data_IF_299640995707
#
_entry.id   IF_299640995707
#
_cell.length_a   1.000
_cell.length_b   1.000
_cell.length_c   1.000
_cell.angle_alpha   90.00
_cell.angle_beta   90.00
_cell.angle_gamma   90.00
#
_symmetry.space_group_name_H-M   'P 1'
#
loop_
_entity.id
_entity.type
_entity.pdbx_description
1 polymer ?
#
# COMPACT_ATOMS: atom_id res chain seq x y z
N UNK A 1 -18.21 12.97 0.29
CA UNK A 1 -17.45 11.50 -0.02
C UNK A 1 -17.97 10.60 0.57
N UNK A 2 -17.41 9.37 -0.05
CA UNK A 2 -18.30 7.99 0.17
C UNK A 2 -17.41 7.53 1.26
N UNK A 3 -18.04 7.14 2.01
CA UNK A 3 -17.30 6.41 3.41
C UNK A 3 -17.97 4.82 3.87
N UNK A 4 -17.44 3.98 3.66
CA UNK A 4 -18.05 2.49 4.17
C UNK A 4 -17.10 1.80 4.52
N UNK A 5 -17.43 1.51 6.11
CA UNK A 5 -17.21 0.37 7.02
C UNK A 5 -17.44 -0.94 6.67
N UNK A 6 -16.82 -2.08 6.51
CA UNK A 6 -17.24 -3.25 6.56
C UNK A 6 -16.35 -4.39 7.53
N UNK A 7 -17.39 -4.79 8.22
CA UNK A 7 -16.53 -5.73 9.39
C UNK A 7 -16.21 -7.37 8.40
N UNK A 8 -15.52 -8.01 8.80
CA UNK A 8 -15.50 -9.51 9.01
C UNK A 8 -15.72 -10.01 9.77
N UNK A 9 -17.03 -10.79 10.06
CA UNK A 9 -17.22 -11.37 11.39
C UNK A 9 -16.12 -12.66 12.02
N UNK A 10 -15.32 -12.93 10.65
CA UNK A 10 -14.39 -14.25 11.69
C UNK A 10 -13.51 -13.52 12.26
N UNK A 11 -12.81 -13.04 11.49
CA UNK A 11 -11.24 -12.19 12.00
C UNK A 11 -11.78 -10.80 12.58
N UNK A 12 -13.23 -10.33 12.82
CA UNK A 12 -13.11 -9.02 13.49
C UNK A 12 -12.65 -7.73 12.86
N UNK A 13 -12.28 -7.70 11.67
CA UNK A 13 -11.53 -6.83 10.87
C UNK A 13 -12.51 -5.86 9.86
N UNK A 14 -12.19 -4.73 10.39
CA UNK A 14 -12.92 -3.43 9.89
C UNK A 14 -11.74 -3.06 8.31
N UNK A 15 -12.62 -3.06 7.34
CA UNK A 15 -12.06 -2.95 5.92
C UNK A 15 -12.91 -1.44 5.67
N UNK A 16 -12.33 -0.61 5.05
CA UNK A 16 -12.59 0.97 4.59
C UNK A 16 -12.54 0.75 3.37
N UNK A 17 -13.63 1.69 2.98
CA UNK A 17 -13.50 1.91 1.21
C UNK A 17 -14.07 3.96 1.23
N UNK A 18 -12.85 4.41 0.61
CA UNK A 18 -13.24 5.49 0.46
C UNK A 18 -13.43 6.42 -0.58
N UNK A 19 -13.87 7.18 -1.56
CA UNK A 19 -14.23 7.76 -2.39
C UNK A 19 -14.18 9.45 -2.27
N UNK A 20 -14.09 10.25 -3.11
CA UNK A 20 -14.35 11.83 -3.12
C UNK A 20 -16.31 11.74 -3.29
N UNK A 21 -16.35 10.53 -4.45
CA UNK A 21 -18.13 10.79 -5.37
C UNK A 21 -18.68 9.62 -5.59
N UNK A 22 -19.63 9.46 -6.27
CA UNK A 22 -20.20 8.63 -7.33
C UNK A 22 -19.22 8.46 -8.50
N UNK A 23 -18.71 7.62 -8.79
CA UNK A 23 -18.27 7.35 -10.42
C UNK A 23 -16.53 7.81 -10.24
N UNK A 24 -16.20 8.15 -8.90
CA UNK A 24 -14.43 8.34 -9.08
C UNK A 24 -13.92 7.30 -8.77
N UNK A 25 -12.60 7.38 -8.13
CA UNK A 25 -11.51 6.93 -7.63
C UNK A 25 -11.56 6.45 -6.34
N UNK A 26 -11.70 5.22 -6.32
CA UNK A 26 -11.35 4.48 -4.40
C UNK A 26 -10.09 4.08 -3.98
N UNK A 27 -10.13 4.37 -2.80
CA UNK A 27 -9.00 3.64 -1.95
C UNK A 27 -9.58 2.47 -1.13
N UNK A 28 -9.24 1.31 -1.02
CA UNK A 28 -9.60 0.36 0.02
C UNK A 28 -8.47 0.17 1.27
N UNK A 29 -8.52 -0.27 2.38
CA UNK A 29 -8.00 0.04 3.64
C UNK A 29 -8.43 -1.39 4.23
N UNK A 30 -6.96 -2.63 4.80
CA UNK A 30 -7.15 -3.90 5.05
C UNK A 30 -8.15 -4.75 4.48
N UNK A 31 -8.23 -4.98 3.69
CA UNK A 31 -9.16 -5.78 2.61
C UNK A 31 -9.03 -7.36 2.88
N UNK A 32 -10.14 -7.98 3.65
CA UNK A 32 -9.92 -9.18 3.68
C UNK A 32 -10.26 -10.07 2.67
N UNK A 33 -9.45 -11.03 2.24
CA UNK A 33 -9.54 -12.01 0.88
C UNK A 33 -10.98 -12.76 0.56
N UNK A 34 -11.88 -13.12 1.89
CA UNK A 34 -12.91 -13.76 1.97
C UNK A 34 -13.93 -13.17 0.79
N UNK A 35 -13.45 -11.57 1.41
CA UNK A 35 -15.06 -10.51 0.71
C UNK A 35 -14.63 -10.00 -0.22
N UNK A 36 -13.43 -10.56 -1.12
CA UNK A 36 -13.05 -9.89 -2.60
C UNK A 36 -14.51 -9.31 -3.48
N UNK A 37 -15.39 -10.53 -3.57
CA UNK A 37 -16.47 -10.28 -4.32
C UNK A 37 -17.61 -9.63 -3.53
N UNK A 38 -17.58 -9.28 -2.53
CA UNK A 38 -17.96 -7.81 -1.43
C UNK A 38 -17.46 -6.56 -2.06
N UNK A 39 -16.46 -6.46 -1.90
CA UNK A 39 -15.98 -5.46 -2.44
C UNK A 39 -15.92 -5.13 -3.93
N UNK A 40 -15.95 -6.15 -5.05
CA UNK A 40 -16.24 -5.91 -6.40
C UNK A 40 -17.45 -5.58 -6.46
N UNK A 41 -18.62 -5.70 -5.69
CA UNK A 41 -19.81 -5.43 -5.86
C UNK A 41 -20.54 -4.14 -5.38
N UNK A 42 -19.40 -3.72 -4.02
CA UNK A 42 -19.63 -2.40 -4.00
C UNK A 42 -18.90 -1.37 -4.45
N UNK A 43 -18.02 -1.55 -4.88
CA UNK A 43 -17.25 -0.59 -6.73
C UNK A 43 -18.25 -0.17 -7.15
N UNK A 44 -18.83 -1.74 -8.03
CA UNK A 44 -19.71 -1.72 -9.11
C UNK A 44 -20.93 -0.83 -8.93
N UNK A 45 -21.80 -1.18 -8.04
CA UNK A 45 -22.71 -0.42 -7.46
C UNK A 45 -22.69 1.26 -7.56
N UNK A 46 -21.44 1.98 -6.82
CA UNK A 46 -21.07 2.91 -6.69
C UNK A 46 -20.33 3.72 -7.89
N UNK A 47 -20.40 2.79 -8.85
CA UNK A 47 -19.25 3.07 -10.34
C UNK A 47 -18.45 3.17 -10.06
N UNK A 48 -17.12 3.05 -8.68
CA UNK A 48 -15.91 3.34 -8.29
C UNK A 48 -14.54 2.12 -9.57
N UNK A 49 -13.76 3.41 -9.82
CA UNK A 49 -12.82 2.54 -9.69
C UNK A 49 -11.98 2.48 -8.80
N UNK A 50 -11.70 1.33 -8.68
CA UNK A 50 -10.53 0.86 -7.33
C UNK A 50 -8.86 1.21 -7.64
N UNK A 51 -8.16 2.36 -7.54
CA UNK A 51 -7.11 3.11 -7.80
C UNK A 51 -6.09 2.20 -7.20
N UNK A 52 -6.20 2.19 -5.65
CA UNK A 52 -5.42 2.28 -4.70
C UNK A 52 -5.87 1.22 -3.24
N UNK A 53 -5.42 0.29 -2.86
CA UNK A 53 -5.62 -1.07 -1.81
C UNK A 53 -4.22 -0.83 -0.56
N UNK A 54 -4.52 -0.83 0.32
CA UNK A 54 -3.44 -0.61 1.48
C UNK A 54 -3.63 -1.64 2.56
N UNK A 55 -2.97 -1.93 2.90
CA UNK A 55 -2.55 -2.92 4.29
C UNK A 55 -2.08 -1.90 5.16
N UNK A 56 -2.82 -1.69 6.49
CA UNK A 56 -1.88 -0.67 7.86
C UNK A 56 -0.42 -1.71 8.38
N UNK A 57 -0.82 -3.28 8.14
CA UNK A 57 0.87 -3.89 8.70
C UNK A 57 0.11 -5.36 7.91
N UNK A 58 1.30 -6.14 8.26
CA UNK A 58 0.87 -7.56 7.81
C UNK A 58 -0.02 -8.45 8.95
N UNK A 59 -1.09 -8.67 8.27
CA UNK A 59 -2.12 -9.18 9.39
C UNK A 59 -1.95 -10.74 9.31
N UNK A 60 -2.11 -11.13 10.84
CA UNK A 60 -1.76 -12.18 11.40
C UNK A 60 -3.05 -13.24 11.18
N UNK A 61 -4.41 -12.87 11.50
CA UNK A 61 -5.75 -12.69 11.86
C UNK A 61 -6.21 -13.25 10.29
N UNK A 62 -6.03 -13.05 9.66
CA UNK A 62 -6.60 -13.27 7.97
C UNK A 62 -6.02 -13.05 6.79
N UNK A 63 -5.99 -13.95 5.86
CA UNK A 63 -5.33 -13.25 4.29
C UNK A 63 -5.81 -12.13 3.69
N UNK A 64 -4.74 -11.31 3.03
CA UNK A 64 -4.89 -10.13 2.87
C UNK A 64 -5.45 -10.06 1.55
N UNK A 65 -6.18 -9.04 1.17
CA UNK A 65 -6.94 -9.32 -0.43
C UNK A 65 -5.83 -8.17 -1.25
N UNK A 66 -5.10 -7.88 -0.84
CA UNK A 66 -4.51 -6.45 -2.07
C UNK A 66 -3.86 -7.41 -3.02
N UNK A 67 -3.61 -8.54 -3.03
CA UNK A 67 -2.83 -9.24 -4.25
C UNK A 67 -4.19 -9.81 -5.42
N UNK A 68 -5.22 -10.29 -4.71
CA UNK A 68 -6.43 -10.35 -5.45
C UNK A 68 -7.08 -9.38 -5.73
N UNK A 69 -7.25 -8.33 -5.39
CA UNK A 69 -7.94 -6.35 -6.00
C UNK A 69 -6.81 -6.67 -7.03
N UNK A 70 -5.31 -6.67 -6.96
CA UNK A 70 -4.61 -5.80 -7.51
C UNK A 70 -4.37 -6.92 -8.91
N UNK A 71 -4.96 -8.11 -8.95
CA UNK A 71 -4.59 -9.37 -10.44
C UNK A 71 -6.09 -8.32 -10.85
N UNK A 72 -7.36 -8.17 -10.56
CA UNK A 72 -8.25 -8.20 -10.97
C UNK A 72 -8.92 -6.65 -10.82
N UNK A 73 -8.51 -5.69 -10.34
CA UNK A 73 -8.53 -4.46 -10.79
C UNK A 73 -7.70 -3.63 -11.18
N UNK A 74 -6.30 -4.28 -11.01
CA UNK A 74 -5.28 -3.55 -11.35
C UNK A 74 -4.62 -2.18 -10.52
N UNK A 75 -5.11 -2.29 -9.19
CA UNK A 75 -5.06 -1.02 -8.45
C UNK A 75 -3.72 -0.63 -8.16
N UNK A 76 -3.14 0.26 -7.64
CA UNK A 76 -1.77 0.16 -6.66
C UNK A 76 -1.87 -0.52 -5.49
N UNK A 77 -1.05 -1.40 -5.16
CA UNK A 77 -0.61 -2.12 -3.66
C UNK A 77 -0.09 -1.00 -3.09
N UNK A 78 -0.49 -0.79 -1.74
CA UNK A 78 0.42 -0.13 -0.78
C UNK A 78 0.38 -0.73 0.47
N UNK A 79 1.52 -0.30 1.06
CA UNK A 79 2.54 -0.74 2.44
C UNK A 79 3.04 0.31 3.02
N UNK A 80 3.54 0.45 4.17
CA UNK A 80 4.80 1.16 4.81
C UNK A 80 6.08 0.88 4.69
N UNK A 81 6.85 1.35 4.31
CA UNK A 81 8.35 0.62 3.96
C UNK A 81 9.03 0.00 4.30
N UNK A 82 8.63 -0.26 6.23
CA UNK A 82 9.33 -1.62 6.50
C UNK A 82 8.57 -2.81 6.28
N UNK A 83 7.19 -2.70 5.85
CA UNK A 83 6.69 -4.19 5.21
C UNK A 83 7.75 -5.10 4.55
N UNK A 84 7.62 -6.18 4.69
CA UNK A 84 8.64 -7.21 4.28
C UNK A 84 8.36 -8.09 3.49
N UNK A 85 6.30 -7.61 2.91
CA UNK A 85 5.98 -7.81 1.69
C UNK A 85 6.51 -8.06 0.44
N UNK A 86 6.58 -8.71 -0.39
CA UNK A 86 7.59 -8.95 -1.48
C UNK A 86 6.76 -8.01 -2.81
N UNK A 87 5.23 -8.39 -2.93
CA UNK A 87 4.46 -8.10 -3.91
C UNK A 87 3.64 -6.23 -3.74
N UNK A 88 4.30 -5.51 -3.55
CA UNK A 88 3.70 -4.24 -2.74
C UNK A 88 4.44 -3.33 -4.04
N UNK A 89 3.26 -2.64 -4.39
CA UNK A 89 3.22 -1.96 -5.95
C UNK A 89 4.06 -0.38 -5.26
N UNK A 90 3.71 0.06 -4.07
CA UNK A 90 4.07 1.62 -3.68
C UNK A 90 4.30 1.16 -2.13
N UNK A 91 5.88 1.92 -1.72
CA UNK A 91 5.89 1.86 -0.31
C UNK A 91 5.74 3.33 0.36
N UNK A 92 5.21 3.52 1.55
CA UNK A 92 5.24 4.62 2.36
C UNK A 92 6.31 4.96 2.95
N UNK A 93 6.40 5.79 3.21
CA UNK A 93 7.39 6.45 4.25
C UNK A 93 6.77 6.99 5.59
N UNK A 94 7.05 6.71 6.44
CA UNK A 94 6.68 8.12 7.28
C UNK A 94 6.58 9.55 6.95
N UNK A 95 5.55 9.87 7.22
CA UNK A 95 5.26 11.68 6.59
C UNK A 95 4.49 11.53 5.11
N UNK A 96 4.77 10.69 4.45
CA UNK A 96 4.57 10.38 2.66
C UNK A 96 2.78 10.97 3.00
N UNK A 97 2.77 11.61 2.05
CA UNK A 97 1.49 11.79 1.37
C UNK A 97 0.72 10.68 0.26
N UNK A 98 -0.22 10.24 0.84
CA UNK A 98 -1.19 9.27 -0.35
C UNK A 98 -2.34 10.42 -1.02
N UNK A 99 -2.61 10.22 -2.28
CA UNK A 99 -3.87 10.84 -2.67
C UNK A 99 -4.51 9.96 -4.14
N UNK A 100 -6.07 9.90 -3.82
CA UNK A 100 -7.12 9.51 -4.35
C UNK A 100 -7.85 10.11 -5.00
N UNK A 101 -8.04 11.01 -6.40
CA UNK A 101 -9.11 11.30 -6.44
C UNK A 101 -9.71 13.15 -5.60
N UNK A 102 -9.02 13.34 -4.81
CA UNK A 102 -9.05 14.32 -3.79
C UNK A 102 -9.22 14.30 -2.36
N UNK A 103 -9.01 12.83 -2.13
CA UNK A 103 -8.92 12.34 -0.85
C UNK A 103 -7.57 12.17 -0.46
N UNK A 104 -7.16 12.71 0.63
CA UNK A 104 -5.52 12.89 0.91
C UNK A 104 -5.19 12.14 2.40
N UNK A 105 -4.17 11.36 2.69
CA UNK A 105 -4.13 10.50 3.24
C UNK A 105 -2.67 11.09 4.01
N UNK A 106 -2.12 11.23 5.00
CA UNK A 106 -1.07 11.12 5.68
C UNK A 106 -0.70 9.78 6.35
N UNK A 107 0.65 9.42 5.87
CA UNK A 107 1.45 8.03 6.55
C UNK A 107 2.12 8.09 7.47
N UNK A 108 1.87 7.90 8.99
CA UNK A 108 2.45 7.52 9.88
C UNK A 108 2.93 6.29 10.54
N UNK A 109 4.39 6.41 10.57
CA UNK A 109 5.14 5.07 10.96
C UNK A 109 4.50 5.18 12.93
N UNK A 110 3.84 4.06 13.00
CA UNK A 110 3.36 3.78 14.58
C UNK A 110 3.74 2.32 15.00
N UNK A 111 4.74 1.80 14.62
CA UNK A 111 5.34 0.38 14.91
C UNK A 111 4.88 -0.02 16.64
N UNK A 112 5.25 -1.05 17.55
CA UNK A 112 4.75 -1.86 18.38
C UNK A 112 3.78 -3.11 18.41
N UNK A 113 3.04 -3.15 17.65
CA UNK A 113 1.93 -3.82 17.18
C UNK A 113 2.10 -4.70 16.38
N UNK A 114 2.86 -4.79 15.01
CA UNK A 114 4.21 -5.28 14.75
C UNK A 114 4.92 -4.41 13.76
N UNK A 115 6.79 -4.29 13.71
CA UNK A 115 7.52 -3.56 13.38
C UNK A 115 7.23 -2.64 12.30
N UNK A 116 6.09 -2.70 11.21
CA UNK A 116 5.48 -2.83 10.08
C UNK A 116 4.60 -1.96 9.81
N UNK A 117 3.77 -1.93 11.34
CA UNK A 117 2.46 -0.71 11.34
C UNK A 117 2.82 0.52 10.88
N UNK A 118 1.50 0.94 10.35
CA UNK A 118 1.56 2.12 10.17
C UNK A 118 0.20 2.97 10.46
N UNK A 119 -0.09 4.02 10.60
CA UNK A 119 -1.34 5.03 10.84
C UNK A 119 -1.94 5.81 9.38
N UNK A 120 -2.66 6.10 9.36
CA UNK A 120 -2.91 6.85 8.16
C UNK A 120 -4.28 7.75 8.36
N UNK A 121 -3.59 9.29 8.31
CA UNK A 121 -4.58 10.20 8.78
C UNK A 121 -5.30 11.00 7.84
N UNK A 122 -6.22 11.20 7.47
CA UNK A 122 -6.95 12.33 7.29
C UNK A 122 -6.99 13.72 8.33
N UNK A 123 -7.95 14.45 7.49
CA UNK A 123 -7.94 16.30 8.42
C UNK A 123 -8.80 15.81 9.55
N UNK A 124 -10.08 14.85 9.71
CA UNK A 124 -10.63 14.57 9.79
C UNK A 124 -10.65 13.18 10.92
N UNK A 125 -9.65 12.46 10.94
CA UNK A 125 -9.89 10.79 11.06
C UNK A 125 -8.38 10.13 10.91
N UNK A 126 -8.17 9.40 11.73
CA UNK A 126 -7.28 8.86 11.36
C UNK A 126 -7.52 7.21 11.11
N UNK A 127 -6.96 5.86 10.59
CA UNK A 127 -6.60 4.58 10.55
C UNK A 127 -5.38 4.15 10.97
N UNK A 128 -6.05 3.67 12.31
CA UNK A 128 -4.87 3.20 13.45
C UNK A 128 -4.16 1.59 13.13
N UNK A 129 -4.77 1.04 12.02
CA UNK A 129 -4.59 -0.25 11.98
C UNK A 129 -4.66 -0.93 13.68
N UNK A 130 -3.69 -1.68 13.66
CA UNK A 130 -4.24 -2.32 15.09
C UNK A 130 -2.85 -1.75 15.91
N UNK A 131 -2.49 -0.10 16.38
CA UNK A 131 -1.93 0.08 17.10
C UNK A 131 -2.51 1.21 18.20
N UNK A 132 -3.99 1.93 18.17
CA UNK A 132 -4.96 2.00 18.53
C UNK A 132 -6.39 1.78 18.18
N UNK A 133 -6.44 0.55 19.51
CA UNK A 133 -8.43 0.40 19.13
C UNK A 133 -9.11 0.98 19.75
N UNK A 134 -10.43 0.74 19.79
CA UNK A 134 -11.30 1.34 20.85
C UNK A 134 -11.58 0.44 22.26
N UNK A 135 -10.94 1.70 23.37
CA UNK A 135 -11.17 1.19 24.51
C UNK A 135 -9.73 -0.35 24.73
N UNK A 136 -8.68 0.02 23.90
CA UNK A 136 -7.82 -1.07 23.60
C UNK A 136 -6.63 -0.24 22.95
N UNK A 137 -5.08 -1.21 22.91
CA UNK A 137 -4.62 -1.16 22.19
C UNK A 137 -3.74 -2.53 21.09
N UNK A 138 -3.56 -2.49 20.33
CA UNK A 138 -2.81 -3.95 19.86
C UNK A 138 -1.57 -4.14 20.52
N UNK A 139 -1.79 -5.54 20.43
CA UNK A 139 -0.84 -6.51 21.63
C UNK A 139 0.76 -6.15 20.62
N UNK A 140 1.82 -6.59 21.79
CA UNK A 140 3.09 -6.19 21.33
C UNK A 140 4.36 -7.59 21.46
N UNK A 141 3.60 -9.06 21.74
CA UNK A 141 4.33 -10.14 22.34
C UNK A 141 4.65 -10.66 20.83
N UNK A 142 3.92 -10.48 19.68
CA UNK A 142 4.58 -11.63 18.60
C UNK A 142 4.71 -10.64 17.51
N UNK A 143 5.55 -11.24 15.94
CA UNK A 143 5.54 -10.41 14.76
C UNK A 143 6.36 -9.06 14.92
N UNK A 144 7.62 -9.64 16.26
CA UNK A 144 8.54 -8.23 16.48
C UNK A 144 7.33 -6.77 16.76
N UNK A 145 6.86 -7.29 17.76
CA UNK A 145 5.97 -6.07 18.44
C UNK A 145 7.22 -5.82 19.65
N UNK A 146 6.96 -4.49 20.03
CA UNK A 146 7.53 -3.72 21.18
C UNK A 146 6.42 -3.12 21.69
N UNK A 147 6.73 -2.95 23.25
CA UNK A 147 5.82 -2.26 23.96
C UNK A 147 6.30 -1.01 24.17
N UNK A 148 7.56 -0.55 24.70
CA UNK A 148 7.90 0.66 23.99
C UNK A 148 7.95 1.23 22.76
N UNK A 149 7.99 0.85 21.56
CA UNK A 149 7.49 1.06 20.08
C UNK A 149 6.11 1.55 20.54
N UNK A 150 5.29 0.87 20.40
CA UNK A 150 3.91 1.01 21.03
C UNK A 150 3.45 2.17 21.72
N UNK A 151 4.61 2.52 23.28
CA UNK A 151 3.69 3.54 23.76
C UNK A 151 4.63 5.06 23.35
N UNK A 152 5.67 4.60 22.16
CA UNK A 152 6.11 6.20 21.23
C UNK A 152 5.07 6.50 20.74
N UNK A 153 4.32 5.38 19.51
CA UNK A 153 3.48 5.58 18.70
C UNK A 153 2.38 6.04 19.32
N UNK A 154 1.68 5.79 20.07
CA UNK A 154 0.50 5.88 21.31
C UNK A 154 0.71 7.39 21.46
N UNK A 155 1.76 7.37 21.98
CA UNK A 155 1.68 8.98 23.11
C UNK A 155 2.29 9.89 22.69
N UNK A 156 3.02 9.70 21.61
CA UNK A 156 4.08 10.90 21.09
C UNK A 156 3.51 11.05 19.81
N UNK A 157 2.87 10.15 19.09
CA UNK A 157 2.41 10.34 17.54
C UNK A 157 0.87 10.42 17.48
N UNK A 158 -0.01 9.29 17.76
CA UNK A 158 -1.46 9.52 17.78
C UNK A 158 -2.44 10.21 18.75
N UNK A 159 -1.66 10.31 20.09
CA UNK A 159 -2.30 10.86 21.39
C UNK A 159 -1.96 12.56 20.44
N UNK A 160 -1.19 13.24 20.00
CA UNK A 160 -0.53 14.86 19.45
C UNK A 160 -1.63 15.06 18.26
N UNK A 161 -2.68 14.32 17.59
CA UNK A 161 -4.15 14.13 17.25
C UNK A 161 -4.82 15.47 18.09
N UNK A 162 -5.71 15.97 17.20
CA UNK A 162 -7.33 16.63 17.80
C UNK A 162 -7.59 15.55 18.76
N UNK A 163 -8.51 15.84 19.85
CA UNK A 163 -9.45 14.98 20.63
C UNK A 163 -10.38 15.02 19.67
N UNK A 164 -10.54 15.47 19.05
CA UNK A 164 -11.85 15.29 17.69
C UNK A 164 -11.30 14.67 16.54
N UNK A 165 -10.34 13.91 16.59
CA UNK A 165 -9.92 13.04 15.37
C UNK A 165 -10.63 12.08 15.48
N UNK A 166 -11.12 11.54 14.92
CA UNK A 166 -12.12 10.16 14.97
C UNK A 166 -10.77 8.83 14.58
N UNK A 167 -11.08 7.68 15.41
CA UNK A 167 -10.25 6.78 15.28
C UNK A 167 -11.17 5.54 14.80
N UNK A 168 -10.70 5.16 13.64
CA UNK A 168 -10.98 3.68 12.91
C UNK A 168 -10.28 2.99 12.95
N UNK A 169 -10.03 1.78 13.73
CA UNK A 169 -8.99 0.81 13.43
C UNK A 169 -9.31 -0.40 12.71
N UNK A 170 -8.14 -1.51 12.96
CA UNK A 170 -8.21 -2.18 12.01
C UNK A 170 -9.46 -3.29 12.85
N UNK A 171 -8.99 -3.40 13.96
CA UNK A 171 -10.45 -4.60 15.08
C UNK A 171 -11.18 -3.85 15.69
N UNK A 172 -12.38 -4.80 15.86
CA UNK A 172 -13.00 -4.52 17.44
C UNK A 172 -13.79 -5.83 17.74
N UNK A 173 -13.65 -6.25 18.76
CA UNK A 173 -14.30 -7.19 19.66
C UNK A 173 -15.52 -7.28 20.24
N UNK A 174 -16.19 -5.77 20.07
CA UNK A 174 -17.07 -5.31 21.60
C UNK A 174 -18.60 -4.92 20.86
N UNK A 175 -18.13 -4.85 19.16
CA UNK A 175 -19.62 -3.66 18.67
C UNK A 175 -19.32 -2.64 18.45
N UNK A 176 -18.23 -1.99 19.03
CA UNK A 176 -18.06 -1.04 18.76
C UNK A 176 -17.06 -0.76 16.79
N UNK A 177 -17.70 1.00 16.20
CA UNK A 177 -17.33 0.78 15.02
C UNK A 177 -16.63 2.13 15.16
N UNK A 178 -16.27 3.23 16.02
CA UNK A 178 -15.95 4.68 15.42
C UNK A 178 -15.43 4.96 17.42
N UNK A 179 -14.36 5.63 17.38
CA UNK A 179 -13.97 6.37 18.32
C UNK A 179 -13.33 7.77 18.43
N UNK A 180 -12.62 8.29 19.22
CA UNK A 180 -11.85 9.51 18.91
C UNK A 180 -10.60 9.41 19.82
N UNK A 181 -9.67 10.73 19.40
CA UNK A 181 -8.43 10.47 19.96
C UNK A 181 -8.65 11.04 21.57
N UNK A 182 -9.88 11.99 21.91
CA UNK A 182 -10.02 12.50 22.98
C UNK A 182 -10.90 11.83 23.92
N UNK A 183 -11.50 10.37 23.72
CA UNK A 183 -12.20 9.60 24.17
C UNK A 183 -11.02 8.42 24.48
N UNK A 184 -10.33 8.02 23.67
CA UNK A 184 -9.22 7.09 24.09
C UNK A 184 -8.25 7.46 25.10
N UNK A 185 -7.56 9.02 24.96
CA UNK A 185 -6.80 9.45 26.21
C UNK A 185 -7.55 9.55 27.48
N UNK A 186 -8.84 9.63 27.45
CA UNK A 186 -9.48 9.77 28.85
C UNK A 186 -10.13 8.39 29.73
N UNK A 187 -10.36 7.64 28.66
CA UNK A 187 -11.12 6.46 28.98
C UNK A 187 -10.33 4.85 28.62
N UNK A 188 -9.44 4.90 27.38
CA UNK A 188 -8.60 3.62 27.29
C UNK A 188 -7.64 3.50 28.51
N UNK A 189 -8.23 2.27 29.14
CA UNK A 189 -7.52 1.69 30.43
C UNK A 189 -6.14 1.32 30.16
N UNK A 190 -5.69 0.84 28.66
CA UNK A 190 -3.92 1.30 27.95
C UNK A 190 -3.18 2.34 28.10
N UNK A 191 -4.07 3.22 28.06
CA UNK A 191 -3.66 5.01 28.59
C UNK A 191 -3.17 5.19 29.47
N UNK A 192 -3.90 4.61 31.11
CA UNK A 192 -4.06 5.44 31.49
C UNK A 192 -2.75 4.86 32.77
N UNK A 193 -1.19 5.12 32.12
CA UNK A 193 -0.06 5.00 32.47
C UNK A 193 0.71 5.92 32.78
N UNK A 194 1.45 5.76 33.95
CA UNK A 194 2.64 7.33 34.03
C UNK A 194 3.88 6.67 33.39
N UNK A 195 4.45 6.31 32.15
CA UNK A 195 5.01 5.87 31.76
C UNK A 195 5.53 4.59 30.73
N UNK A 196 6.68 4.30 29.33
CA UNK A 196 6.63 3.41 29.10
C UNK A 196 7.16 2.22 29.25
N UNK A 197 7.87 2.37 31.09
CA UNK A 197 8.23 1.65 32.08
C UNK A 197 6.61 0.40 32.00
N UNK A 198 5.87 1.61 32.60
CA UNK A 198 4.81 0.93 33.31
C UNK A 198 3.35 0.46 31.98
N UNK A 199 3.70 0.73 30.82
CA UNK A 199 3.04 0.46 29.58
C UNK A 199 3.46 -1.02 29.50
N UNK A 200 4.42 -1.50 29.39
CA UNK A 200 5.71 -2.42 28.92
C UNK A 200 5.19 -2.99 29.65
N UNK A 201 4.51 -3.07 31.45
CA UNK A 201 4.49 -4.23 32.38
C UNK A 201 3.36 -4.64 32.27
N UNK A 202 1.90 -3.25 32.15
CA UNK A 202 0.61 -3.63 31.58
C UNK A 202 0.74 -5.23 30.46
N UNK A 203 0.98 -4.34 29.05
CA UNK A 203 1.41 -4.79 27.95
C UNK A 203 1.65 -6.61 28.46
N UNK A 204 3.04 -6.74 28.84
CA UNK A 204 3.52 -8.55 29.41
C UNK A 204 2.70 -9.15 29.88
N UNK A 205 1.66 -8.23 30.54
CA UNK A 205 0.41 -9.18 31.62
C UNK A 205 -0.56 -9.61 30.93
N UNK A 206 -0.69 -9.25 29.14
CA UNK A 206 -1.47 -10.04 28.82
C UNK A 206 -1.35 -11.26 28.39
N UNK A 207 -2.57 -11.94 28.49
CA UNK A 207 -2.01 -13.31 28.16
C UNK A 207 -3.29 -13.86 27.18
N UNK A 208 -3.43 -13.57 25.73
CA UNK A 208 -3.50 -13.77 24.75
C UNK A 208 -3.46 -14.72 23.80
N UNK A 209 -4.65 -15.16 23.36
CA UNK A 209 -4.03 -16.40 22.41
C UNK A 209 -4.04 -15.80 21.48
N UNK A 210 -2.70 -17.04 20.77
CA UNK A 210 -2.32 -16.40 19.58
C UNK A 210 -3.26 -16.16 18.36
N UNK A 211 -3.59 -15.67 16.71
CA UNK A 211 -4.23 -16.05 16.13
C UNK A 211 -4.64 -17.45 15.61
N UNK A 212 -5.68 -18.01 15.26
CA UNK A 212 -5.68 -19.05 14.91
C UNK A 212 -4.74 -19.11 13.62
N UNK A 213 -4.88 -17.93 12.36
CA UNK A 213 -4.50 -18.05 11.06
C UNK A 213 -2.75 -17.78 11.19
N UNK A 214 -2.61 -17.04 12.01
CA UNK A 214 -0.94 -16.77 12.18
C UNK A 214 0.02 -17.53 10.99
N UNK A 215 -0.25 -18.81 11.38
CA UNK A 215 0.85 -19.79 10.69
C UNK A 215 0.53 -19.61 8.63
N UNK A 216 -0.43 -19.35 8.92
CA UNK A 216 -0.80 -19.04 7.55
C UNK A 216 -1.13 -18.27 6.57
N UNK A 217 -1.27 -17.00 7.60
CA UNK A 217 -1.76 -15.45 6.97
C UNK A 217 -0.43 -14.80 7.09
N UNK A 218 0.56 -14.97 7.56
CA UNK A 218 1.84 -14.41 7.64
C UNK A 218 2.53 -14.60 6.65
N UNK A 219 2.81 -15.75 6.04
CA UNK A 219 3.57 -16.04 5.28
C UNK A 219 2.53 -15.46 3.95
N UNK A 220 1.36 -15.94 3.56
CA UNK A 220 0.49 -15.34 2.31
C UNK A 220 0.65 -13.91 2.68
N UNK A 221 0.44 -13.16 3.32
CA UNK A 221 0.22 -11.76 3.57
C UNK A 221 1.97 -10.67 3.19
N UNK A 222 2.84 -12.22 3.47
CA UNK A 222 4.39 -11.67 2.83
C UNK A 222 4.57 -12.03 1.31
N UNK A 223 4.18 -13.12 0.95
CA UNK A 223 4.16 -13.42 -0.70
C UNK A 223 3.17 -12.18 -1.59
N UNK A 224 1.76 -12.27 -1.17
CA UNK A 224 1.07 -11.00 -1.52
C UNK A 224 0.61 -11.41 -3.15
N UNK A 225 0.34 -12.61 -2.89
CA UNK A 225 -0.12 -13.23 -4.26
C UNK A 225 0.88 -13.57 -5.47
N UNK A 226 0.63 -13.64 -6.81
CA UNK A 226 1.79 -13.80 -8.08
C UNK A 226 2.60 -13.13 -8.18
N UNK A 227 3.82 -13.80 -8.01
CA UNK A 227 4.91 -13.42 -8.34
C UNK A 227 5.34 -12.38 -9.33
N UNK A 228 6.37 -11.46 -9.44
CA UNK A 228 6.90 -10.86 -10.97
C UNK A 228 7.09 -11.84 -11.91
N UNK A 229 7.70 -12.75 -11.48
CA UNK A 229 8.55 -13.81 -12.44
C UNK A 229 7.00 -14.47 -13.04
N UNK A 230 5.60 -14.38 -12.85
CA UNK A 230 4.48 -15.15 -12.99
C UNK A 230 3.61 -14.40 -13.65
N UNK A 231 4.25 -12.84 -14.17
CA UNK A 231 3.91 -12.28 -15.41
C UNK A 231 4.69 -11.93 -16.14
N UNK A 232 6.15 -12.46 -16.36
CA UNK A 232 6.82 -12.39 -17.57
C UNK A 232 7.10 -13.68 -18.19
N UNK A 233 7.35 -13.06 -19.72
CA UNK A 233 7.85 -14.41 -20.12
C UNK A 233 9.29 -13.93 -20.53
N UNK A 234 10.30 -15.55 -21.30
CA UNK A 234 11.74 -15.04 -21.35
C UNK A 234 12.12 -13.78 -22.13
N UNK A 235 12.82 -13.26 -21.94
CA UNK A 235 13.30 -11.55 -22.89
C UNK A 235 12.51 -10.09 -22.44
N UNK A 236 11.47 -10.78 -21.19
CA UNK A 236 10.47 -9.37 -20.86
C UNK A 236 11.50 -8.61 -19.80
N UNK A 237 12.86 -9.01 -19.72
CA UNK A 237 13.35 -8.59 -18.19
C UNK A 237 14.60 -7.83 -18.69
N UNK A 238 14.94 -6.51 -18.66
CA UNK A 238 16.25 -5.69 -19.15
C UNK A 238 17.14 -5.58 -17.66
N UNK A 239 18.17 -5.82 -16.87
CA UNK A 239 18.68 -5.85 -15.79
C UNK A 239 19.14 -4.19 -15.98
N UNK A 240 19.26 -3.56 -14.56
CA UNK A 240 19.52 -2.11 -14.85
C UNK A 240 20.98 -1.69 -15.38
N UNK A 241 21.81 -2.77 -15.28
CA UNK A 241 23.12 -2.41 -15.68
C UNK A 241 23.22 -2.41 -17.26
N UNK A 242 22.46 -3.37 -18.01
CA UNK A 242 22.49 -3.48 -19.61
C UNK A 242 21.29 -2.66 -20.06
N UNK A 243 20.60 -2.25 -19.33
CA UNK A 243 19.36 -0.64 -19.36
C UNK A 243 20.13 0.39 -19.56
N UNK A 244 21.54 0.76 -18.74
CA UNK A 244 21.89 1.91 -18.37
C UNK A 244 23.27 1.96 -19.46
N UNK A 245 23.48 1.12 -19.92
CA UNK A 245 24.52 0.93 -21.12
C UNK A 245 23.72 1.18 -22.63
N UNK A 246 22.62 0.78 -22.26
CA UNK A 246 21.88 0.74 -23.47
C UNK A 246 21.16 1.60 -23.51
N UNK A 247 20.64 2.64 -22.64
CA UNK A 247 19.71 3.90 -23.08
C UNK A 247 20.26 5.43 -23.65
N UNK A 248 20.97 4.82 -24.01
CA UNK A 248 22.12 5.88 -25.05
C UNK A 248 22.14 5.28 -25.84
N UNK A 249 22.87 4.12 -26.11
CA UNK A 249 23.28 3.38 -27.54
C UNK A 249 22.25 2.74 -28.43
N UNK A 250 21.08 2.39 -27.88
CA UNK A 250 20.06 1.78 -28.29
C UNK A 250 18.65 3.04 -28.31
N UNK A 251 19.05 4.00 -28.16
CA UNK A 251 17.58 5.04 -28.15
C UNK A 251 16.47 4.43 -27.34
N UNK A 252 16.58 4.00 -26.06
CA UNK A 252 15.58 3.38 -25.71
C UNK A 252 14.81 4.42 -24.64
N UNK A 253 13.17 4.05 -25.50
CA UNK A 253 11.97 4.69 -24.39
C UNK A 253 11.63 4.31 -22.95
N UNK A 254 12.30 5.08 -22.11
CA UNK A 254 12.11 4.73 -20.75
C UNK A 254 11.39 4.95 -20.37
N UNK A 255 9.76 4.47 -20.07
CA UNK A 255 8.74 4.87 -19.65
C UNK A 255 8.20 4.60 -17.86
N UNK A 256 8.62 6.10 -17.19
CA UNK A 256 8.10 5.89 -15.54
C UNK A 256 6.64 5.75 -14.95
N UNK A 257 6.54 4.39 -14.56
CA UNK A 257 5.12 3.75 -14.30
C UNK A 257 4.81 4.69 -12.78
N UNK A 258 5.95 4.96 -12.09
CA UNK A 258 5.56 5.73 -10.97
C UNK A 258 4.49 6.84 -10.58
N UNK A 259 4.11 6.97 -9.48
CA UNK A 259 3.19 8.21 -8.54
C UNK A 259 4.22 9.56 -8.73
N UNK A 260 3.34 10.87 -8.83
CA UNK A 260 3.97 11.44 -8.61
C UNK A 260 4.95 11.80 -7.77
N UNK A 261 4.51 11.93 -6.18
CA UNK A 261 5.00 11.65 -5.02
C UNK A 261 6.27 10.86 -5.04
N UNK A 262 6.15 10.65 -5.91
CA UNK A 262 7.46 9.14 -5.49
C UNK A 262 8.76 9.56 -6.87
N UNK A 263 7.98 10.29 -7.77
CA UNK A 263 9.04 10.97 -8.96
C UNK A 263 9.56 12.25 -7.94
N UNK A 264 8.85 13.19 -7.19
CA UNK A 264 9.47 14.84 -6.45
C UNK A 264 10.37 14.12 -5.32
N UNK A 265 10.00 13.14 -4.65
CA UNK A 265 10.94 12.44 -3.80
C UNK A 265 12.30 11.92 -4.31
N UNK A 266 12.42 11.00 -5.55
CA UNK A 266 13.55 10.30 -5.64
C UNK A 266 14.21 10.65 -7.04
N UNK A 267 13.30 11.61 -7.50
CA UNK A 267 13.42 12.18 -8.68
C UNK A 267 13.48 10.91 -9.99
N UNK A 268 13.50 11.24 -11.36
CA UNK A 268 13.35 10.13 -12.54
C UNK A 268 14.78 10.16 -13.44
N UNK A 269 14.42 9.06 -14.14
CA UNK A 269 15.57 8.58 -14.77
C UNK A 269 15.26 9.57 -16.05
N UNK A 270 16.95 10.01 -16.38
CA UNK A 270 17.06 11.16 -17.71
C UNK A 270 15.81 11.02 -18.98
N UNK A 271 15.49 11.66 -19.39
CA UNK A 271 14.97 11.30 -21.13
C UNK A 271 13.34 10.22 -20.37
N UNK A 272 13.02 10.00 -19.45
CA UNK A 272 11.84 9.00 -19.73
C UNK A 272 10.67 9.83 -19.12
N UNK A 273 9.72 9.12 -20.05
CA UNK A 273 8.26 9.52 -19.99
C UNK A 273 7.59 9.19 -18.76
N UNK A 274 7.04 10.20 -18.12
CA UNK A 274 6.14 9.96 -16.80
C UNK A 274 4.62 9.70 -17.55
N UNK A 275 4.31 8.10 -17.16
CA UNK A 275 3.09 7.80 -16.99
C UNK A 275 2.59 6.94 -15.90
N UNK A 276 1.67 7.81 -14.93
CA UNK A 276 1.55 7.12 -13.92
C UNK A 276 0.50 5.57 -13.89
N UNK A 277 1.30 4.45 -13.40
CA UNK A 277 0.56 3.25 -13.40
C UNK A 277 -1.17 3.37 -13.41
N UNK A 278 -1.87 3.84 -12.21
CA UNK A 278 -3.44 4.43 -12.06
C UNK A 278 -3.94 4.43 -13.66
N UNK A 279 -2.99 5.11 -14.77
CA UNK A 279 -3.56 5.83 -16.18
C UNK A 279 -3.24 4.75 -16.95
N UNK A 280 -2.48 3.45 -16.89
CA UNK A 280 -2.45 2.63 -17.83
C UNK A 280 -3.29 2.04 -18.46
N UNK A 281 -4.55 1.20 -17.37
CA UNK A 281 -5.63 0.89 -18.63
C UNK A 281 -5.98 1.49 -19.57
N UNK A 282 -6.06 3.04 -19.62
CA UNK A 282 -6.70 4.10 -20.31
C UNK A 282 -5.53 4.02 -21.80
N UNK A 283 -3.96 4.54 -21.45
CA UNK A 283 -2.94 4.75 -22.49
C UNK A 283 -2.31 3.35 -23.29
N UNK A 284 -3.02 1.96 -22.71
CA UNK A 284 -2.84 0.85 -23.58
C UNK A 284 -3.89 0.91 -24.38
N UNK A 285 -5.11 1.63 -24.65
CA UNK A 285 -6.03 1.84 -25.81
C UNK A 285 -5.72 2.04 -27.22
N UNK A 286 -6.22 1.49 -28.00
CA UNK A 286 -5.65 1.43 -29.66
C UNK A 286 -5.20 3.05 -29.57
N UNK A 287 -6.06 3.94 -28.96
CA UNK A 287 -5.54 5.29 -29.39
C UNK A 287 -4.74 6.05 -28.17
N UNK A 288 -4.42 4.86 -27.44
CA UNK A 288 -3.66 5.64 -26.30
C UNK A 288 -2.34 5.98 -26.29
N UNK A 289 -1.87 6.76 -25.46
CA UNK A 289 -0.17 7.34 -25.85
C UNK A 289 0.30 6.06 -25.49
N UNK A 290 0.59 5.03 -24.79
CA UNK A 290 1.23 4.11 -24.87
C UNK A 290 1.21 3.21 -25.84
N UNK A 291 0.44 2.91 -26.69
CA UNK A 291 0.03 2.32 -27.88
C UNK A 291 0.67 3.09 -28.54
N UNK A 292 0.74 4.24 -28.79
CA UNK A 292 0.92 5.18 -30.14
C UNK A 292 2.54 5.15 -29.84
N UNK A 293 3.30 5.26 -28.47
CA UNK A 293 4.72 5.09 -28.22
C UNK A 293 4.83 4.00 -28.46
N UNK A 294 4.42 2.61 -28.44
CA UNK A 294 5.01 1.14 -28.67
C UNK A 294 4.81 0.88 -30.45
N UNK A 295 4.31 1.66 -31.13
CA UNK A 295 4.36 1.49 -32.50
C UNK A 295 5.40 2.27 -33.02
N UNK A 296 5.62 3.35 -32.59
CA UNK A 296 6.74 4.69 -33.14
C UNK A 296 8.35 4.04 -32.71
N UNK A 297 8.37 3.34 -31.51
CA UNK A 297 9.37 2.64 -31.18
C UNK A 297 9.57 1.21 -30.91
N UNK A 298 9.03 0.16 -31.72
CA UNK A 298 9.39 -1.06 -31.90
C UNK A 298 10.54 -1.57 -31.59
N UNK A 299 10.06 -2.72 -30.34
CA UNK A 299 11.40 -3.21 -29.58
C UNK A 299 12.58 -2.28 -28.68
N UNK A 300 11.71 -0.89 -28.69
CA UNK A 300 12.42 -0.31 -27.53
C UNK A 300 12.22 0.36 -26.53
N UNK A 301 11.00 0.14 -26.37
CA UNK A 301 10.04 0.29 -24.97
C UNK A 301 10.66 -0.13 -23.69
N UNK A 302 10.72 0.48 -22.63
CA UNK A 302 10.90 0.27 -21.02
C UNK A 302 10.21 0.33 -20.18
N UNK A 303 9.10 -0.24 -19.32
CA UNK A 303 8.58 -0.13 -18.57
C UNK A 303 9.42 -0.05 -16.99
N UNK A 304 9.27 1.02 -16.03
CA UNK A 304 9.96 1.05 -14.83
C UNK A 304 9.21 1.18 -13.74
N UNK A 305 9.18 1.06 -12.59
CA UNK A 305 8.55 1.44 -11.44
C UNK A 305 9.93 1.43 -10.48
N UNK A 306 8.94 1.64 -9.14
CA UNK A 306 10.56 1.71 -8.05
C UNK A 306 10.96 0.54 -7.47
N UNK A 307 10.18 -0.38 -7.65
CA UNK A 307 10.57 -1.83 -7.70
C UNK A 307 10.66 -2.67 -8.45
N UNK A 308 9.80 -2.86 -9.80
CA UNK A 308 9.88 -3.50 -10.65
C UNK A 308 8.34 -4.61 -11.25
N UNK A 309 8.00 -4.26 -9.65
CA UNK A 309 6.45 -5.36 -9.91
C UNK A 309 5.06 -3.93 -10.39
N UNK A 310 4.78 -3.00 -10.58
CA UNK A 310 4.02 -2.15 -11.52
C UNK A 310 4.49 -2.76 -12.41
N UNK A 311 6.18 -2.71 -13.39
CA UNK A 311 6.17 -2.28 -14.51
C UNK A 311 6.31 -4.25 -15.12
N UNK A 312 6.24 -4.98 -14.49
CA UNK A 312 5.73 -6.28 -14.98
C UNK A 312 4.18 -6.33 -14.63
N UNK A 313 3.96 -6.14 -14.41
CA UNK A 313 2.07 -5.66 -14.06
C UNK A 313 1.91 -5.29 -15.60
N UNK A 314 2.55 -3.72 -15.73
CA UNK A 314 1.72 -3.18 -17.13
C UNK A 314 2.56 -3.63 -18.28
N UNK A 315 3.53 -4.80 -18.53
CA UNK A 315 3.52 -5.31 -19.17
C UNK A 315 2.96 -6.61 -19.97
N UNK A 316 2.40 -7.07 -19.20
CA UNK A 316 1.53 -8.12 -19.02
C UNK A 316 0.17 -7.36 -19.54
N UNK A 317 -0.62 -6.47 -18.57
CA UNK A 317 -1.26 -5.67 -19.22
C UNK A 317 -1.67 -5.60 -20.67
N UNK A 318 -0.21 -4.53 -21.11
CA UNK A 318 0.06 -4.42 -22.74
C UNK A 318 0.29 -5.61 -23.63
N UNK A 319 0.67 -6.36 -23.13
CA UNK A 319 0.22 -7.68 -23.77
C UNK A 319 -1.02 -8.52 -23.90
N UNK A 320 -1.45 -8.55 -23.23
CA UNK A 320 -3.35 -8.57 -23.26
C UNK A 320 -3.95 -7.62 -23.94
N UNK A 321 -3.32 -6.41 -23.98
CA UNK A 321 -3.93 -5.48 -25.41
C UNK A 321 -3.61 -5.56 -26.79
N UNK A 322 -2.82 -6.01 -26.50
CA UNK A 322 -2.20 -7.02 -28.25
C UNK A 322 -0.71 -5.94 -28.08
N UNK A 323 -0.39 -5.30 -27.37
CA UNK A 323 1.12 -4.66 -27.67
C UNK A 323 2.41 -5.46 -27.45
N UNK A 324 2.97 -5.48 -28.43
CA UNK A 324 4.63 -6.14 -28.08
C UNK A 324 5.41 -5.98 -28.11
N UNK A 325 6.64 -6.65 -27.85
CA UNK A 325 7.69 -5.61 -27.84
C UNK A 325 8.59 -4.90 -27.01
N UNK A 326 7.46 -5.22 -25.99
CA UNK A 326 7.94 -3.86 -24.44
C UNK A 326 8.94 -4.99 -23.61
N UNK A 327 9.58 -4.25 -23.12
CA UNK A 327 10.58 -4.62 -21.95
C UNK A 327 10.21 -3.65 -20.95
N UNK A 328 10.27 -4.66 -19.55
CA UNK A 328 10.62 -4.04 -18.08
C UNK A 328 12.06 -3.88 -17.49
N UNK A 329 12.64 -3.00 -16.50
CA UNK A 329 13.29 -2.32 -15.64
C UNK A 329 13.41 -3.56 -14.69
N UNK A 330 14.07 -4.57 -14.43
CA UNK A 330 13.87 -5.44 -13.62
C UNK A 330 14.53 -4.95 -12.32
N UNK A 331 13.55 -4.68 -10.86
CA UNK A 331 14.02 -4.24 -9.73
C UNK A 331 14.25 -2.45 -9.90
N UNK A 332 13.60 -2.13 -11.12
CA UNK A 332 13.29 -0.90 -11.11
C UNK A 332 14.36 0.13 -10.93
N UNK A 333 13.67 1.54 -10.36
CA UNK A 333 14.55 2.68 -9.94
C UNK A 333 15.25 2.09 -9.05
N UNK A 334 14.84 1.62 -8.03
CA UNK A 334 15.85 0.59 -6.70
C UNK A 334 16.90 -0.13 -7.50
N UNK A 335 16.79 -0.08 -8.54
CA UNK A 335 17.97 -1.58 -9.14
C UNK A 335 18.78 -0.42 -10.44
N UNK A 336 17.85 0.82 -10.66
CA UNK A 336 18.86 1.59 -11.61
C UNK A 336 19.91 2.37 -10.42
N UNK A 337 19.31 2.46 -9.51
CA UNK A 337 20.40 3.62 -8.58
C UNK A 337 21.13 2.69 -8.16
N UNK A 338 21.59 1.28 -7.57
CA UNK A 338 22.44 0.62 -6.86
C UNK A 338 23.57 0.35 -8.34
N UNK A 339 22.78 0.17 -9.50
CA UNK A 339 23.92 -0.05 -10.56
C UNK A 339 24.53 1.56 -10.95
N UNK A 340 24.34 2.55 -10.41
CA UNK A 340 24.96 3.90 -10.08
C UNK A 340 24.69 4.57 -11.63
N UNK A 341 22.90 4.67 -11.59
CA UNK A 341 22.41 5.13 -12.56
C UNK A 341 22.25 6.87 -12.35
N UNK A 342 22.18 7.58 -13.19
CA UNK A 342 21.98 8.81 -13.14
C UNK A 342 20.46 9.13 -13.44
N UNK A 343 19.84 10.53 -12.27
CA UNK A 343 18.55 10.96 -11.56
C UNK A 343 18.81 12.31 -11.93
N UNK A 344 17.66 12.95 -12.72
CA UNK A 344 17.17 13.90 -12.73
C UNK A 344 16.22 14.56 -11.52
N UNK A 345 16.23 15.53 -10.61
CA UNK A 345 14.87 15.94 -9.78
C UNK A 345 13.76 16.54 -10.73
N UNK A 346 12.82 16.53 -10.64
CA UNK A 346 11.47 16.43 -11.04
C UNK A 346 10.69 18.01 -10.00
N UNK A 347 11.02 18.89 -10.67
CA UNK A 347 10.40 20.19 -10.05
C UNK A 347 9.08 20.41 -9.42
#
# INVERSE_FOLDING_TARGET
MIFQQLLDPVSSTFTYVLASRVGGDALIIDPVYEHVDIYLSLLQRLQLRLDKALDTHIHADHISALGALRDMTKCVTIMGERSGADMISMRLKDGDELAVDGIRLRAIYTPGHTDDSYSFVMADRVFTGDTLLIGGTGRTDFQNGDSRAAYDSLFHRLLSLSDATLVYPAHDYNGNTVSTIGFERANNLRLQVADAAAYAELMSGLRLPNPKMMDVAVPANRAMGRTVAQFLQPGDELDAETCRRNARAEELLLIDLREEGERARDGAIPDSVHVPYGTLARQIKADGMLSRMVRDHPGKVVFYCAFGERSALALHSAREAGLGGIRHLAGGMGAWLRAGGAVEPIA
#
